data_IF_967475518916
#
_entry.id   IF_967475518916
#
_cell.length_a   1.000
_cell.length_b   1.000
_cell.length_c   1.000
_cell.angle_alpha   90.00
_cell.angle_beta   90.00
_cell.angle_gamma   90.00
#
_symmetry.space_group_name_H-M   'P 1'
#
loop_
_entity.id
_entity.type
_entity.pdbx_description
1 polymer ?
#
# COMPACT_ATOMS: atom_id res chain seq x y z
N UNK A 1 -35.55 28.33 -24.76
CA UNK A 1 -35.62 26.54 -25.13
C UNK A 1 -34.97 26.46 -24.12
N UNK A 2 -34.65 25.85 -22.96
CA UNK A 2 -33.65 25.55 -22.21
C UNK A 2 -33.91 23.79 -21.96
N UNK A 3 -33.09 23.14 -22.58
CA UNK A 3 -32.91 21.95 -22.68
C UNK A 3 -32.72 21.11 -21.26
N UNK A 4 -33.67 20.70 -20.08
CA UNK A 4 -33.26 19.92 -18.96
C UNK A 4 -32.56 18.65 -19.46
N UNK A 5 -31.06 18.22 -18.30
CA UNK A 5 -30.51 16.98 -19.11
C UNK A 5 -30.91 16.01 -17.83
N UNK A 6 -30.98 14.86 -18.51
CA UNK A 6 -31.33 13.40 -17.51
C UNK A 6 -30.68 13.41 -16.23
N UNK A 7 -31.19 13.32 -14.75
CA UNK A 7 -30.91 13.32 -13.67
C UNK A 7 -30.27 11.45 -13.70
N UNK A 8 -28.84 11.58 -13.43
CA UNK A 8 -28.21 10.21 -13.02
C UNK A 8 -28.88 9.29 -11.93
N UNK A 9 -29.53 8.68 -12.22
CA UNK A 9 -29.97 7.69 -10.50
C UNK A 9 -28.98 7.22 -9.72
N UNK A 10 -28.61 7.22 -8.83
CA UNK A 10 -27.36 6.50 -7.73
C UNK A 10 -28.15 5.22 -7.76
N UNK A 11 -27.86 4.47 -7.89
CA UNK A 11 -27.64 2.90 -7.33
C UNK A 11 -28.14 2.76 -6.21
N UNK A 12 -29.15 2.57 -6.00
CA UNK A 12 -29.83 2.25 -4.51
C UNK A 12 -29.14 1.34 -3.47
N UNK A 13 -28.52 1.59 -2.37
CA UNK A 13 -27.79 0.65 -1.34
C UNK A 13 -28.19 -0.51 -1.08
N UNK A 14 -27.51 -1.59 -1.45
CA UNK A 14 -27.31 -2.72 -0.36
C UNK A 14 -27.57 -3.29 1.14
N UNK A 15 -28.81 -3.24 1.33
CA UNK A 15 -28.75 -3.90 2.97
C UNK A 15 -27.96 -4.91 3.10
N UNK A 16 -27.16 -4.16 4.27
CA UNK A 16 -25.65 -5.23 5.34
C UNK A 16 -26.81 -6.21 5.87
N UNK A 17 -26.15 -7.57 5.78
CA UNK A 17 -26.37 -8.41 6.40
C UNK A 17 -26.65 -7.99 7.68
N UNK A 18 -28.14 -8.53 8.65
CA UNK A 18 -28.33 -8.34 9.82
C UNK A 18 -27.68 -9.51 10.81
N UNK A 19 -27.00 -8.76 12.29
CA UNK A 19 -26.40 -9.98 12.75
C UNK A 19 -27.32 -10.14 13.95
N UNK A 20 -26.95 -11.76 13.81
CA UNK A 20 -27.92 -12.26 14.46
C UNK A 20 -27.22 -12.00 15.96
N UNK A 21 -27.61 -11.22 17.00
CA UNK A 21 -27.13 -11.18 18.45
C UNK A 21 -28.02 -11.95 19.21
N UNK A 22 -27.34 -13.44 19.72
CA UNK A 22 -27.49 -14.22 20.54
C UNK A 22 -26.88 -14.03 22.36
N UNK A 23 -27.82 -13.75 22.89
CA UNK A 23 -27.62 -12.74 24.04
C UNK A 23 -27.66 -14.06 25.20
N UNK A 24 -26.05 -14.47 25.50
CA UNK A 24 -25.69 -15.31 26.32
C UNK A 24 -24.73 -14.85 26.58
N UNK A 25 -24.18 -14.04 28.01
CA UNK A 25 -23.22 -14.16 28.79
C UNK A 25 -22.25 -14.72 28.74
N UNK A 26 -20.94 -13.97 27.26
CA UNK A 26 -19.55 -14.76 27.46
C UNK A 26 -18.97 -13.98 28.50
N UNK A 27 -18.62 -14.81 29.35
CA UNK A 27 -17.84 -14.82 30.69
C UNK A 27 -16.17 -15.39 29.69
N UNK A 28 -15.26 -14.16 29.64
CA UNK A 28 -14.07 -14.32 28.72
C UNK A 28 -12.97 -14.42 29.79
N UNK A 29 -12.88 -16.19 29.52
CA UNK A 29 -11.80 -17.00 30.29
C UNK A 29 -10.26 -16.18 29.22
N UNK A 30 -9.07 -16.09 29.89
CA UNK A 30 -8.20 -15.45 29.75
C UNK A 30 -7.26 -16.40 28.77
N UNK A 31 -7.68 -17.43 28.10
CA UNK A 31 -6.48 -18.62 27.80
C UNK A 31 -6.74 -19.26 26.27
N UNK A 32 -7.58 -18.03 25.19
CA UNK A 32 -7.95 -18.31 24.39
C UNK A 32 -7.19 -17.31 22.84
N UNK A 33 -6.72 -16.68 23.06
CA UNK A 33 -5.68 -15.69 22.24
C UNK A 33 -5.29 -16.45 21.09
N UNK A 34 -5.68 -17.57 20.47
CA UNK A 34 -5.21 -18.66 19.84
C UNK A 34 -5.51 -17.97 18.19
N UNK A 35 -4.74 -17.12 17.36
CA UNK A 35 -4.68 -16.82 16.39
C UNK A 35 -5.03 -17.80 15.40
N UNK A 36 -6.34 -18.14 15.17
CA UNK A 36 -6.77 -18.70 13.88
C UNK A 36 -6.31 -18.50 12.77
N UNK A 37 -4.93 -18.81 12.14
CA UNK A 37 -4.14 -18.76 10.81
C UNK A 37 -5.15 -19.22 10.21
N UNK A 38 -5.80 -19.04 8.93
CA UNK A 38 -6.69 -19.45 7.67
C UNK A 38 -5.62 -20.99 7.79
N UNK A 39 -5.78 -22.01 8.46
CA UNK A 39 -5.16 -23.41 7.25
C UNK A 39 -5.82 -23.03 5.88
N UNK A 40 -4.48 -22.86 4.58
CA UNK A 40 -4.94 -23.06 3.45
C UNK A 40 -5.50 -24.34 3.11
N UNK A 41 -6.72 -24.77 3.01
CA UNK A 41 -7.56 -25.67 2.71
C UNK A 41 -6.45 -26.53 0.98
N UNK A 42 -5.68 -27.47 1.37
CA UNK A 42 -5.39 -28.29 0.40
C UNK A 42 -6.31 -29.18 -0.42
N UNK A 43 -7.71 -29.04 -0.20
CA UNK A 43 -8.75 -29.56 -0.81
C UNK A 43 -9.02 -29.14 -2.30
N UNK A 44 -9.11 -30.56 -3.02
CA UNK A 44 -9.81 -30.60 -4.41
C UNK A 44 -11.41 -29.88 -4.05
N UNK A 45 -11.57 -28.85 -3.32
CA UNK A 45 -13.00 -28.68 -3.79
C UNK A 45 -13.86 -28.69 -5.13
N UNK A 46 -14.91 -28.51 -4.58
CA UNK A 46 -16.07 -28.61 -6.10
C UNK A 46 -15.32 -26.79 -6.60
N UNK A 47 -15.12 -27.05 -7.61
CA UNK A 47 -15.04 -25.15 -8.55
C UNK A 47 -15.46 -24.22 -7.85
N UNK A 48 -14.85 -23.51 -7.35
CA UNK A 48 -15.92 -22.54 -6.35
C UNK A 48 -16.25 -21.73 -7.27
N UNK A 49 -17.59 -21.58 -7.30
CA UNK A 49 -18.42 -20.77 -8.35
C UNK A 49 -17.84 -19.25 -8.43
N UNK A 50 -17.34 -18.90 -9.58
CA UNK A 50 -16.35 -17.88 -9.25
C UNK A 50 -17.74 -16.94 -10.14
N UNK A 51 -18.43 -15.74 -9.65
CA UNK A 51 -18.64 -14.53 -10.70
C UNK A 51 -18.45 -14.89 -12.22
N UNK A 52 -19.56 -14.87 -13.36
CA UNK A 52 -18.72 -14.69 -14.29
C UNK A 52 -17.42 -13.38 -14.75
N UNK A 53 -16.76 -13.49 -15.24
CA UNK A 53 -15.24 -12.57 -15.06
C UNK A 53 -14.51 -12.06 -14.10
N UNK A 54 -14.94 -12.70 -12.89
CA UNK A 54 -14.41 -12.95 -11.26
C UNK A 54 -12.85 -13.31 -11.49
N UNK A 55 -11.50 -12.97 -11.83
CA UNK A 55 -10.30 -13.97 -11.54
C UNK A 55 -10.31 -14.98 -10.82
N UNK A 56 -9.79 -16.34 -11.21
CA UNK A 56 -10.42 -17.38 -10.20
C UNK A 56 -8.90 -17.18 -9.06
N UNK A 57 -8.53 -17.41 -7.91
CA UNK A 57 -7.53 -17.19 -7.07
C UNK A 57 -6.78 -17.90 -7.07
N UNK A 58 -5.59 -17.66 -7.30
CA UNK A 58 -4.06 -18.06 -7.90
C UNK A 58 -3.76 -18.94 -6.65
N UNK A 59 -4.53 -20.09 -6.59
CA UNK A 59 -3.79 -21.52 -5.65
C UNK A 59 -2.33 -21.98 -6.24
N UNK A 60 -1.27 -21.30 -5.54
CA UNK A 60 0.25 -21.11 -5.22
C UNK A 60 0.37 -20.62 -4.64
N UNK A 61 2.23 -21.39 -4.32
CA UNK A 61 2.86 -20.11 -3.58
C UNK A 61 3.50 -19.50 -4.23
N UNK A 62 3.54 -18.32 -3.95
CA UNK A 62 4.06 -17.05 -4.93
C UNK A 62 5.58 -16.95 -4.17
N UNK A 63 6.09 -17.83 -5.27
CA UNK A 63 7.52 -18.33 -5.09
C UNK A 63 8.64 -17.64 -6.09
N UNK A 64 7.91 -16.86 -6.65
CA UNK A 64 8.80 -15.71 -7.74
C UNK A 64 9.17 -14.66 -8.23
N UNK A 65 8.54 -13.85 -6.59
CA UNK A 65 8.72 -12.36 -6.78
C UNK A 65 9.56 -11.57 -6.18
N UNK A 66 10.74 -12.36 -5.99
CA UNK A 66 12.05 -11.65 -5.70
C UNK A 66 12.34 -10.28 -6.57
N UNK A 67 12.48 -9.48 -6.31
CA UNK A 67 12.94 -8.09 -6.32
C UNK A 67 14.65 -8.23 -6.17
N UNK A 68 15.36 -8.50 -7.25
CA UNK A 68 16.77 -8.29 -7.16
C UNK A 68 17.39 -7.29 -6.19
N UNK A 69 18.31 -7.51 -5.68
CA UNK A 69 18.63 -6.24 -4.66
C UNK A 69 20.12 -5.31 -6.00
N UNK A 70 19.59 -4.46 -6.31
CA UNK A 70 20.94 -3.67 -6.70
C UNK A 70 22.17 -3.83 -5.90
N UNK A 71 23.09 -3.90 -7.18
CA UNK A 71 24.48 -4.04 -7.13
C UNK A 71 25.23 -2.67 -6.00
N UNK A 72 25.48 -2.73 -4.78
CA UNK A 72 26.38 -0.98 -4.06
C UNK A 72 27.57 -1.30 -4.60
N UNK A 73 28.08 -0.19 -4.28
CA UNK A 73 30.11 -0.77 -4.51
C UNK A 73 30.35 -0.46 -3.30
N UNK A 74 31.11 -1.99 -3.09
CA UNK A 74 32.60 -1.86 -2.11
C UNK A 74 33.12 -0.42 -1.36
N UNK A 75 32.87 -0.46 -0.07
CA UNK A 75 33.29 0.27 0.76
C UNK A 75 34.96 0.52 0.22
N UNK A 76 36.00 -0.25 0.04
CA UNK A 76 37.08 -0.35 -0.32
C UNK A 76 37.55 0.67 -1.21
N UNK A 77 36.89 1.06 -1.86
CA UNK A 77 36.87 1.86 -2.82
C UNK A 77 36.90 3.85 -2.62
N UNK A 78 38.12 4.32 -3.65
CA UNK A 78 38.21 5.58 -3.47
C UNK A 78 36.79 6.12 -3.25
N UNK A 79 36.73 7.39 -2.25
CA UNK A 79 35.40 7.66 -1.99
C UNK A 79 34.66 8.47 -3.72
N UNK A 80 35.51 9.00 -4.19
CA UNK A 80 35.26 9.82 -5.12
C UNK A 80 34.43 8.96 -6.56
N UNK A 81 35.38 8.02 -6.57
CA UNK A 81 35.16 6.23 -7.23
C UNK A 81 33.81 5.80 -6.72
N UNK A 82 33.55 5.92 -5.11
CA UNK A 82 32.42 5.43 -4.78
C UNK A 82 30.44 6.30 -4.95
N UNK A 83 31.03 7.08 -4.99
CA UNK A 83 30.19 8.14 -4.91
C UNK A 83 29.71 8.00 -6.98
N UNK A 84 30.16 8.49 -7.20
CA UNK A 84 30.76 8.32 -9.29
C UNK A 84 29.49 6.68 -9.41
N UNK A 85 29.68 5.61 -9.10
CA UNK A 85 29.13 4.68 -9.01
C UNK A 85 27.69 4.61 -8.22
N UNK A 86 27.35 4.75 -6.85
CA UNK A 86 26.34 5.35 -6.81
C UNK A 86 25.48 6.18 -7.81
N UNK A 87 26.08 7.11 -8.13
CA UNK A 87 25.16 8.13 -8.81
C UNK A 87 24.77 7.54 -10.11
N UNK A 88 25.74 6.78 -10.84
CA UNK A 88 24.89 5.90 -11.65
C UNK A 88 24.18 5.16 -11.46
N UNK A 89 24.07 4.28 -10.20
CA UNK A 89 22.96 2.98 -10.12
C UNK A 89 21.57 3.98 -9.88
N UNK A 90 21.68 4.96 -8.52
CA UNK A 90 20.32 5.86 -8.94
C UNK A 90 20.03 6.58 -10.46
N UNK A 91 20.81 6.73 -11.31
CA UNK A 91 20.41 7.22 -12.56
C UNK A 91 19.64 6.04 -13.40
N UNK A 92 20.43 4.97 -13.28
CA UNK A 92 19.89 3.88 -13.60
C UNK A 92 18.52 3.03 -13.37
N UNK A 93 18.42 3.29 -12.23
CA UNK A 93 16.57 3.26 -11.65
C UNK A 93 15.77 4.46 -11.95
N UNK A 94 16.47 5.27 -11.66
CA UNK A 94 15.54 6.75 -12.18
C UNK A 94 14.81 6.38 -13.90
N UNK A 95 16.00 5.57 -14.74
CA UNK A 95 15.38 5.66 -16.37
C UNK A 95 14.48 4.20 -15.70
N UNK A 96 14.58 3.18 -15.32
CA UNK A 96 13.97 2.27 -14.94
C UNK A 96 12.29 2.74 -14.42
N UNK A 97 12.65 3.42 -13.54
CA UNK A 97 11.13 4.06 -12.84
C UNK A 97 10.38 4.74 -14.14
N UNK A 98 11.33 5.46 -14.56
CA UNK A 98 9.88 6.69 -15.82
C UNK A 98 9.82 5.70 -16.51
N UNK A 99 10.38 4.45 -17.47
CA UNK A 99 9.46 3.42 -18.28
C UNK A 99 8.87 2.78 -17.79
N UNK A 100 8.81 2.06 -16.69
CA UNK A 100 7.90 1.56 -15.95
C UNK A 100 6.33 2.41 -15.79
N UNK A 101 6.99 3.47 -15.06
CA UNK A 101 5.27 4.81 -14.95
C UNK A 101 5.02 4.91 -16.45
N UNK A 102 5.77 5.44 -17.63
CA UNK A 102 4.76 5.79 -18.79
C UNK A 102 4.07 4.38 -19.36
N UNK A 103 4.46 3.33 -19.13
CA UNK A 103 3.65 2.34 -19.83
C UNK A 103 2.43 1.60 -18.46
N UNK A 104 2.36 2.18 -17.08
CA UNK A 104 1.63 1.52 -16.35
C UNK A 104 0.43 1.92 -16.24
N UNK A 105 -0.61 0.22 -16.55
CA UNK A 105 -1.54 0.33 -17.18
C UNK A 105 -2.33 -0.71 -16.02
N UNK A 106 -3.82 -0.89 -15.71
CA UNK A 106 -4.51 -1.84 -15.01
C UNK A 106 -4.66 -1.28 -13.58
N UNK A 107 -4.43 -0.49 -13.21
CA UNK A 107 -4.16 -0.06 -11.51
C UNK A 107 -4.63 1.62 -11.84
N UNK A 108 -5.53 2.23 -10.94
CA UNK A 108 -5.97 3.53 -11.35
C UNK A 108 -5.20 4.34 -9.82
N UNK A 109 -3.95 5.09 -10.14
CA UNK A 109 -2.95 5.68 -9.28
C UNK A 109 -2.90 6.92 -9.91
N UNK A 110 -2.66 7.73 -9.59
CA UNK A 110 -2.27 9.04 -9.80
C UNK A 110 -0.78 8.77 -9.90
N UNK A 111 -0.20 8.85 -10.79
CA UNK A 111 1.38 9.26 -11.37
C UNK A 111 2.04 10.17 -11.38
N UNK A 112 1.26 11.65 -11.81
CA UNK A 112 1.80 12.40 -11.70
C UNK A 112 1.84 13.45 -10.47
N UNK A 113 3.12 12.64 -10.29
CA UNK A 113 3.68 13.50 -8.49
C UNK A 113 4.60 14.98 -8.89
N UNK A 114 4.24 15.87 -8.02
CA UNK A 114 5.64 17.42 -8.47
C UNK A 114 5.57 17.49 -7.02
N UNK A 115 6.51 17.49 -6.40
CA UNK A 115 6.97 17.83 -4.76
C UNK A 115 8.05 18.98 -4.70
N UNK A 116 8.43 19.40 -5.85
CA UNK A 116 9.22 20.53 -5.95
C UNK A 116 9.23 21.86 -5.02
N UNK A 117 7.93 21.54 -4.61
CA UNK A 117 7.51 22.94 -3.06
C UNK A 117 7.86 21.99 -1.80
N UNK A 118 8.21 20.90 -2.04
CA UNK A 118 8.44 20.21 -0.99
C UNK A 118 9.90 19.65 -0.59
N UNK A 119 10.61 19.88 -1.94
CA UNK A 119 12.07 19.17 -1.81
C UNK A 119 13.27 19.82 -0.73
N UNK A 120 12.81 20.85 -0.43
CA UNK A 120 13.35 21.70 1.16
C UNK A 120 13.36 21.26 2.04
N UNK A 121 11.93 20.44 2.53
CA UNK A 121 11.57 19.84 3.92
C UNK A 121 12.48 18.31 3.95
N UNK A 122 12.75 17.63 2.69
CA UNK A 122 13.00 16.28 2.88
C UNK A 122 14.79 16.09 3.44
N UNK A 123 15.07 17.26 3.65
CA UNK A 123 16.24 17.65 4.95
C UNK A 123 16.35 17.53 5.93
N UNK A 124 15.29 17.03 6.27
CA UNK A 124 14.82 17.34 7.98
C UNK A 124 14.39 16.18 8.64
N UNK A 125 14.42 15.40 9.94
CA UNK A 125 14.23 14.17 10.07
C UNK A 125 12.59 14.56 11.10
N UNK A 126 11.40 14.56 9.81
CA UNK A 126 10.51 14.82 10.14
C UNK A 126 9.73 13.81 11.15
N UNK A 127 8.61 14.02 12.53
CA UNK A 127 8.39 12.90 12.98
C UNK A 127 7.18 13.46 13.86
N UNK A 128 6.22 13.05 13.98
CA UNK A 128 5.17 13.27 14.62
C UNK A 128 4.84 12.39 16.09
N UNK A 129 5.70 12.35 16.61
CA UNK A 129 5.81 11.47 17.66
C UNK A 129 5.19 11.93 19.09
N UNK A 130 4.00 10.83 18.98
CA UNK A 130 2.89 11.04 19.86
C UNK A 130 1.60 11.27 19.82
N UNK A 131 0.53 11.96 20.61
CA UNK A 131 -0.45 12.47 20.34
C UNK A 131 -0.57 13.26 19.37
N UNK A 132 -1.55 13.11 17.94
CA UNK A 132 -1.32 14.52 17.33
C UNK A 132 -2.03 16.05 18.07
N UNK A 133 -2.75 15.85 19.24
CA UNK A 133 -3.23 17.04 19.79
C UNK A 133 -2.61 17.45 21.01
N UNK A 134 -1.54 16.84 21.24
CA UNK A 134 -0.70 17.08 22.60
C UNK A 134 0.31 17.17 22.16
N UNK A 135 0.65 18.45 22.79
CA UNK A 135 2.24 18.77 22.44
C UNK A 135 3.37 17.92 22.48
N UNK A 136 4.34 17.49 21.87
CA UNK A 136 5.52 16.73 22.22
C UNK A 136 6.34 17.31 22.63
N UNK A 137 7.32 16.38 23.61
CA UNK A 137 9.36 17.16 23.58
C UNK A 137 9.82 17.09 22.19
N UNK A 138 9.49 16.37 20.84
CA UNK A 138 10.40 16.44 19.94
C UNK A 138 9.89 17.63 18.74
N UNK A 139 10.63 18.58 18.67
CA UNK A 139 10.45 19.96 17.44
C UNK A 139 10.34 20.11 16.36
N UNK A 140 10.85 18.28 15.57
CA UNK A 140 11.16 18.65 14.51
C UNK A 140 9.99 17.67 13.93
N UNK A 141 8.60 18.36 13.78
CA UNK A 141 7.23 17.54 13.65
C UNK A 141 6.34 18.35 12.53
N UNK A 142 5.12 18.18 11.93
CA UNK A 142 4.57 18.54 11.09
C UNK A 142 2.91 18.85 11.35
N UNK A 143 2.83 18.66 12.62
CA UNK A 143 1.32 18.44 13.43
C UNK A 143 0.63 19.61 12.86
N UNK A 144 1.48 20.72 12.74
CA UNK A 144 0.03 21.44 12.00
C UNK A 144 -0.25 21.35 10.52
N UNK A 145 -0.30 20.52 10.54
CA UNK A 145 -0.79 19.91 8.39
C UNK A 145 -1.18 18.12 9.59
N UNK A 146 -1.49 17.92 10.39
CA UNK A 146 -2.39 16.82 10.27
C UNK A 146 -4.36 17.03 10.79
#
# INVERSE_FOLDING_TARGET
MATASPAVALASSCPLPHVVADSSERHVSQDTMRVLRSERLKGAGPALQVAPYQATPVCGAITHHHAAGLHIPDEERPVEDRIAAINETIQKYEKKLQERTRHHMGYPYNLDFDFDALEGLTRYSINNLGDPFIESNYGVHSREFE
#
